data_IF_887175983755
#
_entry.id   IF_887175983755
#
_cell.length_a   1.000
_cell.length_b   1.000
_cell.length_c   1.000
_cell.angle_alpha   90.00
_cell.angle_beta   90.00
_cell.angle_gamma   90.00
#
_symmetry.space_group_name_H-M   'P 1'
#
loop_
_entity.id
_entity.type
_entity.pdbx_description
1 polymer ?
#
# COMPACT_ATOMS: atom_id res chain seq x y z
N UNK A 1 48.12 -42.04 26.48
CA UNK A 1 47.03 -41.14 27.37
C UNK A 1 48.02 -39.41 27.11
N UNK A 2 47.52 -38.89 26.43
CA UNK A 2 47.65 -37.87 25.42
C UNK A 2 47.09 -36.63 26.48
N UNK A 3 47.59 -35.21 26.83
CA UNK A 3 47.35 -34.09 26.77
C UNK A 3 48.42 -32.81 26.63
N UNK A 4 48.97 -32.90 25.52
CA UNK A 4 50.03 -31.27 25.09
C UNK A 4 49.05 -30.34 24.91
N UNK A 5 49.25 -29.36 26.50
CA UNK A 5 48.15 -28.20 26.09
C UNK A 5 48.87 -27.02 25.09
N UNK A 6 48.63 -27.12 24.46
CA UNK A 6 49.32 -25.85 23.06
C UNK A 6 48.72 -24.58 22.78
N UNK A 7 47.81 -24.20 23.97
CA UNK A 7 47.45 -22.59 23.72
C UNK A 7 48.53 -21.17 24.75
N UNK A 8 49.43 -20.93 23.79
CA UNK A 8 49.90 -19.70 23.96
C UNK A 8 50.01 -18.84 22.71
N UNK A 9 49.00 -18.37 22.25
CA UNK A 9 49.02 -17.36 21.41
C UNK A 9 48.76 -16.32 22.33
N UNK A 10 50.12 -15.73 23.04
CA UNK A 10 50.11 -14.23 23.94
C UNK A 10 50.53 -13.37 22.70
N UNK A 11 49.47 -12.82 22.34
CA UNK A 11 49.29 -11.36 22.11
C UNK A 11 50.31 -10.56 22.85
N UNK A 12 51.21 -9.89 22.61
CA UNK A 12 51.99 -8.56 23.41
C UNK A 12 50.85 -7.68 23.66
N UNK A 13 50.49 -6.93 24.85
CA UNK A 13 50.14 -5.76 25.11
C UNK A 13 50.77 -4.91 24.46
N UNK A 14 52.23 -4.90 24.11
CA UNK A 14 52.74 -3.74 22.61
C UNK A 14 51.99 -3.71 21.67
N UNK A 15 51.34 -5.35 20.95
CA UNK A 15 51.63 -5.16 19.64
C UNK A 15 49.85 -5.06 19.43
N UNK A 16 49.01 -5.29 21.08
CA UNK A 16 47.82 -4.23 20.84
C UNK A 16 47.85 -2.79 21.00
N UNK A 17 48.47 -2.42 21.60
CA UNK A 17 48.46 -1.15 22.30
C UNK A 17 49.05 -0.37 20.61
N UNK A 18 49.70 -0.98 20.07
CA UNK A 18 49.93 -0.71 18.61
C UNK A 18 48.71 -0.38 17.55
N UNK A 19 48.22 -1.43 17.65
CA UNK A 19 47.27 -1.75 16.55
C UNK A 19 45.95 -0.62 16.90
N UNK A 20 45.83 -0.11 18.52
CA UNK A 20 44.84 0.24 18.98
C UNK A 20 44.74 1.87 18.38
N UNK A 21 46.02 2.59 18.56
CA UNK A 21 46.01 3.42 17.62
C UNK A 21 46.07 3.55 16.42
N UNK A 22 45.99 2.37 15.26
CA UNK A 22 45.62 3.11 14.14
C UNK A 22 43.79 2.17 13.96
N UNK A 23 43.13 1.77 14.53
CA UNK A 23 42.10 1.92 14.65
C UNK A 23 41.24 2.75 14.98
N UNK A 24 41.83 3.67 16.23
CA UNK A 24 41.26 5.25 16.27
C UNK A 24 41.21 6.28 14.94
N UNK A 25 42.30 6.18 14.07
CA UNK A 25 42.24 6.95 12.95
C UNK A 25 41.57 6.72 11.70
N UNK A 26 41.12 5.68 11.48
CA UNK A 26 40.49 4.49 10.69
C UNK A 26 38.95 5.09 10.60
N UNK A 27 38.64 5.79 9.97
CA UNK A 27 37.04 5.62 9.56
C UNK A 27 36.48 4.20 9.53
N UNK A 28 35.26 3.79 10.41
CA UNK A 28 34.47 2.73 10.18
C UNK A 28 34.37 2.49 8.18
N UNK A 29 34.83 1.95 7.76
CA UNK A 29 34.45 1.03 6.14
C UNK A 29 33.23 0.63 6.29
N UNK A 30 32.93 1.64 5.69
CA UNK A 30 30.89 1.10 5.14
C UNK A 30 30.97 -0.50 4.84
N UNK A 31 32.06 -1.11 4.70
CA UNK A 31 32.12 -2.83 5.05
C UNK A 31 31.79 -3.40 6.34
N UNK A 32 32.09 -2.68 7.52
CA UNK A 32 31.68 -3.40 8.75
C UNK A 32 30.62 -2.47 9.67
N UNK A 33 29.86 -1.31 8.92
CA UNK A 33 28.58 -1.58 9.20
C UNK A 33 27.42 -2.14 8.93
N UNK A 34 26.27 -2.80 10.20
CA UNK A 34 25.79 -3.76 10.02
C UNK A 34 24.68 -2.89 9.33
N UNK A 35 24.67 -2.66 8.24
CA UNK A 35 23.70 -2.42 7.25
C UNK A 35 21.93 -2.24 7.70
N UNK A 36 21.89 -1.01 8.36
CA UNK A 36 20.42 -0.92 8.51
C UNK A 36 19.62 -1.57 7.65
N UNK A 37 18.76 -2.75 8.41
CA UNK A 37 17.40 -3.55 7.49
C UNK A 37 16.77 -2.48 7.30
N UNK A 38 16.80 -2.12 5.82
CA UNK A 38 15.67 -1.19 5.17
C UNK A 38 14.61 -1.50 6.19
N UNK A 39 13.69 -1.03 7.10
CA UNK A 39 12.36 -0.94 7.80
C UNK A 39 11.14 -1.34 6.65
N UNK A 40 10.55 -2.64 6.63
CA UNK A 40 9.60 -3.29 5.70
C UNK A 40 8.74 -2.36 5.29
N UNK A 41 8.36 -2.03 4.31
CA UNK A 41 7.12 -0.84 4.37
C UNK A 41 6.21 -1.45 4.87
N UNK A 42 5.06 -1.01 5.82
CA UNK A 42 3.89 -1.23 6.13
C UNK A 42 2.29 -1.16 4.74
N UNK A 43 2.06 -2.39 4.75
CA UNK A 43 0.74 -2.04 3.78
C UNK A 43 -0.80 -1.75 4.47
N UNK A 44 -1.88 -1.84 3.55
CA UNK A 44 -2.92 -1.51 3.78
C UNK A 44 -4.05 -2.56 2.59
N UNK A 45 -4.98 -3.27 3.24
CA UNK A 45 -5.55 -4.42 2.09
C UNK A 45 -7.19 -3.78 2.60
N UNK A 46 -7.81 -3.27 1.45
CA UNK A 46 -9.28 -3.04 1.67
C UNK A 46 -10.23 -4.10 1.25
N UNK A 47 -10.25 -4.70 1.61
CA UNK A 47 -11.70 -5.46 1.17
C UNK A 47 -13.32 -5.45 1.32
N UNK A 48 -13.60 -5.04 0.32
CA UNK A 48 -15.30 -4.78 0.47
C UNK A 48 -16.36 -6.48 0.09
N UNK A 49 -17.18 -6.34 0.48
CA UNK A 49 -17.90 -7.49 0.72
C UNK A 49 -19.76 -7.21 0.58
N UNK A 50 -19.91 -7.14 -1.35
CA UNK A 50 -21.00 -6.20 -1.21
C UNK A 50 -22.24 -7.27 -0.94
N UNK A 51 -23.60 -6.49 -1.52
CA UNK A 51 -24.85 -6.91 -1.37
C UNK A 51 -25.01 -9.26 -1.41
N UNK A 52 -25.41 -9.59 -0.83
CA UNK A 52 -25.61 -10.93 -0.93
C UNK A 52 -25.41 -11.63 0.63
N UNK A 53 -25.03 -11.04 1.48
CA UNK A 53 -25.19 -11.54 3.22
C UNK A 53 -25.78 -11.33 3.73
N UNK A 54 -26.10 -11.80 4.83
CA UNK A 54 -27.02 -11.67 6.08
C UNK A 54 -26.33 -11.10 6.77
N UNK A 55 -26.60 -9.56 6.77
CA UNK A 55 -25.02 -8.55 7.43
C UNK A 55 -24.94 -8.69 9.46
N UNK A 56 -26.53 -9.11 9.89
CA UNK A 56 -26.46 -9.69 11.21
C UNK A 56 -25.52 -10.59 11.96
N UNK A 57 -25.41 -11.55 10.91
CA UNK A 57 -24.80 -12.93 11.45
C UNK A 57 -23.18 -12.36 11.28
N UNK A 58 -23.10 -10.97 10.61
CA UNK A 58 -21.17 -10.92 10.59
C UNK A 58 -20.83 -9.66 11.56
N UNK A 59 -22.55 -9.04 12.61
CA UNK A 59 -21.81 -8.31 13.58
C UNK A 59 -21.29 -9.21 15.30
N UNK A 60 -20.55 -8.41 15.52
CA UNK A 60 -20.41 -9.39 16.75
C UNK A 60 -20.67 -8.18 17.97
N UNK A 61 -21.66 -9.05 18.35
CA UNK A 61 -22.36 -8.25 19.48
C UNK A 61 -21.92 -8.37 21.13
N UNK A 62 -20.87 -8.42 20.95
CA UNK A 62 -20.28 -8.66 22.34
C UNK A 62 -18.96 -7.73 22.12
N UNK A 63 -19.01 -6.64 22.94
CA UNK A 63 -17.65 -5.49 23.07
C UNK A 63 -16.28 -6.37 24.06
N UNK A 64 -15.11 -5.97 23.78
CA UNK A 64 -14.36 -6.53 24.75
C UNK A 64 -13.36 -7.70 23.86
N UNK A 65 -12.53 -7.79 24.84
CA UNK A 65 -11.35 -8.80 23.99
C UNK A 65 -11.98 -10.39 24.21
N UNK A 66 -13.15 -10.92 24.80
CA UNK A 66 -13.82 -11.93 25.03
C UNK A 66 -14.95 -12.07 24.09
N UNK A 67 -14.85 -11.52 22.57
CA UNK A 67 -16.09 -11.13 22.13
C UNK A 67 -15.98 -12.89 21.05
N UNK A 68 -17.08 -13.05 20.70
CA UNK A 68 -17.46 -14.54 19.97
C UNK A 68 -17.29 -14.06 18.93
N UNK A 69 -16.58 -14.67 17.75
CA UNK A 69 -16.37 -14.81 16.39
C UNK A 69 -17.98 -15.69 15.90
N UNK A 70 -18.84 -14.53 15.08
CA UNK A 70 -20.05 -15.49 14.50
C UNK A 70 -19.39 -16.12 13.48
N UNK A 71 -20.82 -17.13 12.94
CA UNK A 71 -20.16 -17.74 11.87
C UNK A 71 -19.32 -17.70 10.84
N UNK A 72 -19.88 -16.55 10.17
CA UNK A 72 -18.81 -16.43 8.85
C UNK A 72 -17.14 -15.80 9.67
N UNK A 73 -17.61 -15.56 10.13
CA UNK A 73 -15.83 -15.15 11.09
C UNK A 73 -15.21 -15.93 11.46
N UNK A 74 -16.05 -17.48 11.80
CA UNK A 74 -15.18 -18.39 12.27
C UNK A 74 -13.64 -18.53 12.19
N UNK A 75 -13.37 -18.99 10.89
CA UNK A 75 -12.28 -19.28 10.03
C UNK A 75 -11.13 -18.50 10.52
N UNK A 76 -11.30 -17.02 11.53
CA UNK A 76 -10.47 -16.27 12.19
C UNK A 76 -10.04 -16.57 13.15
N UNK A 77 -10.69 -17.44 13.83
CA UNK A 77 -10.64 -17.87 15.45
C UNK A 77 -8.91 -18.09 16.01
N UNK A 78 -7.84 -18.78 14.86
CA UNK A 78 -6.84 -18.87 14.80
C UNK A 78 -5.68 -17.60 14.68
N UNK A 79 -6.58 -16.54 14.39
CA UNK A 79 -5.82 -14.82 14.18
C UNK A 79 -6.28 -14.14 14.96
N UNK A 80 -7.48 -14.68 15.84
CA UNK A 80 -7.53 -13.92 17.27
C UNK A 80 -7.01 -12.68 17.64
N UNK A 81 -5.37 -12.79 17.99
CA UNK A 81 -4.58 -11.78 18.46
C UNK A 81 -4.19 -10.56 17.05
N UNK A 82 -4.56 -10.82 16.11
CA UNK A 82 -4.14 -10.16 14.88
C UNK A 82 -5.51 -9.08 13.81
N UNK A 83 -6.64 -9.59 14.96
CA UNK A 83 -7.72 -9.15 14.56
C UNK A 83 -8.69 -8.35 15.08
N UNK A 84 -9.07 -7.44 14.65
CA UNK A 84 -10.23 -6.39 16.04
C UNK A 84 -11.24 -6.54 14.85
N UNK A 85 -12.33 -7.22 15.36
CA UNK A 85 -13.59 -7.08 14.64
C UNK A 85 -14.47 -5.66 15.20
N UNK A 86 -14.98 -4.60 14.57
CA UNK A 86 -15.68 -3.52 14.50
C UNK A 86 -17.34 -3.43 14.11
N UNK A 87 -18.41 -3.25 14.76
CA UNK A 87 -19.28 -3.61 14.58
C UNK A 87 -20.27 -2.16 15.24
N UNK A 88 -21.47 -1.82 14.78
CA UNK A 88 -22.30 -0.93 14.93
C UNK A 88 -21.71 0.33 13.96
N UNK A 89 -20.61 0.13 13.05
CA UNK A 89 -20.06 1.23 12.20
C UNK A 89 -21.47 1.43 11.20
N UNK A 90 -22.55 2.71 10.67
CA UNK A 90 -23.19 2.44 9.54
C UNK A 90 -22.57 3.93 9.08
N UNK A 91 -22.93 4.51 7.56
CA UNK A 91 -22.71 5.52 7.13
C UNK A 91 -24.43 6.57 7.28
N UNK A 92 -24.58 7.26 7.94
CA UNK A 92 -25.85 8.37 7.96
C UNK A 92 -26.10 8.32 6.96
N UNK A 93 -25.57 8.81 5.73
CA UNK A 93 -25.71 9.66 4.73
C UNK A 93 -25.94 8.55 3.82
N UNK A 94 -26.23 7.37 3.34
CA UNK A 94 -26.79 6.22 2.92
C UNK A 94 -27.90 5.01 3.53
N UNK A 95 -28.19 5.72 4.29
CA UNK A 95 -29.41 4.80 4.88
C UNK A 95 -30.54 5.01 4.34
N UNK A 96 -30.95 3.41 3.86
CA UNK A 96 -31.72 3.45 3.03
C UNK A 96 -31.74 3.08 1.39
N UNK A 97 -30.45 3.49 1.16
CA UNK A 97 -29.35 3.39 -0.39
C UNK A 97 -28.68 2.16 -0.54
N UNK A 98 -28.81 1.03 -0.70
CA UNK A 98 -28.59 -0.43 -1.00
C UNK A 98 -27.78 0.18 -1.73
N UNK A 99 -27.61 -0.15 -3.23
CA UNK A 99 -27.05 -0.31 -4.77
C UNK A 99 -25.62 0.78 -4.94
N UNK A 100 -25.55 1.91 -4.03
CA UNK A 100 -24.31 2.62 -4.23
C UNK A 100 -23.37 2.63 -2.65
N UNK A 101 -23.21 1.81 -2.16
CA UNK A 101 -22.53 1.83 -0.98
C UNK A 101 -21.20 1.21 -0.85
N UNK A 102 -20.99 0.54 -1.97
CA UNK A 102 -19.56 0.41 -2.65
C UNK A 102 -18.66 1.54 -3.32
N UNK A 103 -18.94 2.44 -4.10
CA UNK A 103 -18.76 3.73 -4.21
C UNK A 103 -18.66 4.86 -2.80
N UNK A 104 -19.12 4.43 -2.02
CA UNK A 104 -18.81 5.61 -0.94
C UNK A 104 -18.51 4.75 0.05
N UNK A 105 -17.87 3.69 0.45
CA UNK A 105 -17.37 2.50 1.31
C UNK A 105 -16.09 3.52 2.06
N UNK A 106 -15.03 3.72 1.08
CA UNK A 106 -13.98 4.38 1.58
C UNK A 106 -13.80 6.05 1.89
N UNK A 107 -15.08 6.78 1.30
CA UNK A 107 -14.47 8.13 0.65
C UNK A 107 -16.21 8.86 2.05
N UNK A 108 -16.80 8.12 2.52
CA UNK A 108 -18.20 8.52 3.04
C UNK A 108 -19.09 9.96 2.93
N UNK A 109 -18.40 9.73 1.10
CA UNK A 109 -19.67 10.70 -0.04
C UNK A 109 -21.36 10.29 0.64
N UNK A 110 -21.85 11.56 0.15
CA UNK A 110 -23.47 11.36 0.08
C UNK A 110 -23.79 10.96 -1.55
N UNK A 111 -24.56 10.09 -1.18
CA UNK A 111 -25.39 9.26 -2.25
C UNK A 111 -26.62 10.12 -2.64
N UNK A 112 -27.08 10.91 -3.88
CA UNK A 112 -28.56 11.48 -3.69
C UNK A 112 -29.42 10.25 -4.12
N UNK A 113 -30.31 10.65 -3.25
CA UNK A 113 -31.50 9.54 -3.16
C UNK A 113 -32.70 9.36 -4.37
N UNK A 114 -32.73 11.34 -5.14
CA UNK A 114 -33.48 11.28 -6.43
C UNK A 114 -32.54 10.83 -7.24
N UNK A 115 -31.39 9.63 -7.53
CA UNK A 115 -30.39 9.93 -9.14
C UNK A 115 -29.89 11.38 -9.57
N UNK A 116 -29.84 12.37 -8.83
CA UNK A 116 -28.75 13.65 -8.94
C UNK A 116 -27.50 13.22 -9.29
N UNK A 117 -26.89 14.40 -9.64
CA UNK A 117 -25.37 14.24 -9.94
C UNK A 117 -24.66 13.91 -8.54
N UNK A 118 -23.97 12.41 -8.96
CA UNK A 118 -22.91 12.10 -8.02
C UNK A 118 -21.99 12.78 -8.25
N UNK A 119 -21.52 13.22 -6.22
CA UNK A 119 -20.07 13.48 -6.10
C UNK A 119 -19.29 12.69 -5.43
N UNK A 120 -17.86 12.66 -5.86
CA UNK A 120 -16.92 12.09 -4.67
C UNK A 120 -16.42 12.71 -4.50
N UNK A 121 -14.98 12.04 -3.63
CA UNK A 121 -13.48 12.84 -3.08
C UNK A 121 -12.66 11.92 -2.82
N UNK A 122 -11.42 12.32 -2.44
CA UNK A 122 -10.43 11.10 -1.86
C UNK A 122 -11.05 10.00 -1.11
N UNK A 123 -10.58 8.90 -1.59
CA UNK A 123 -10.63 7.71 -0.91
C UNK A 123 -9.78 7.32 0.29
N UNK A 124 -10.11 6.92 1.25
CA UNK A 124 -8.87 6.59 2.53
C UNK A 124 -7.76 6.00 2.04
N UNK A 125 -7.87 4.76 1.12
CA UNK A 125 -6.67 4.11 0.49
C UNK A 125 -5.69 5.28 -0.31
N UNK A 126 -6.22 6.02 -1.14
CA UNK A 126 -5.58 6.68 -1.88
C UNK A 126 -5.15 8.18 -0.89
N UNK A 127 -5.51 8.41 0.39
CA UNK A 127 -4.65 9.07 0.98
C UNK A 127 -3.51 8.35 1.88
N UNK A 128 -3.95 6.94 1.90
CA UNK A 128 -2.75 6.00 2.81
C UNK A 128 -1.59 6.10 1.21
N UNK A 129 -2.12 5.92 0.34
CA UNK A 129 -1.12 5.86 -1.17
C UNK A 129 -0.15 7.18 -1.47
N UNK A 130 -0.25 8.18 -0.54
CA UNK A 130 0.15 9.23 -0.88
C UNK A 130 1.28 9.70 -0.06
N UNK A 131 1.32 8.71 1.68
CA UNK A 131 1.93 8.94 2.81
C UNK A 131 2.85 7.95 2.32
N UNK A 132 2.63 6.68 1.82
CA UNK A 132 3.19 5.12 1.72
C UNK A 132 3.31 4.34 0.65
N UNK A 133 2.86 5.19 -0.29
CA UNK A 133 3.30 4.92 -1.58
C UNK A 133 4.77 4.77 -1.93
N UNK A 134 5.41 5.81 -1.70
CA UNK A 134 6.91 6.29 -1.93
C UNK A 134 7.84 4.65 -1.64
N UNK A 135 7.65 4.38 -0.61
CA UNK A 135 8.03 3.26 0.09
C UNK A 135 7.43 1.71 -0.93
N UNK A 136 7.10 1.77 -1.83
CA UNK A 136 6.49 0.32 -2.10
C UNK A 136 6.62 0.73 -3.84
N UNK A 137 6.98 -0.91 -4.20
CA UNK A 137 6.86 -0.39 -5.60
C UNK A 137 5.55 -0.07 -6.71
N UNK A 138 4.44 -0.33 -5.84
CA UNK A 138 3.28 -0.08 -6.27
C UNK A 138 3.01 0.90 -4.98
N UNK A 139 2.47 2.27 -5.12
CA UNK A 139 1.96 2.91 -4.41
C UNK A 139 0.40 2.76 -4.27
N UNK A 140 -0.18 1.78 -5.07
CA UNK A 140 -1.55 1.79 -4.83
C UNK A 140 -1.91 0.49 -5.63
N UNK A 141 -2.82 -0.65 -5.50
CA UNK A 141 -3.40 -1.32 -6.56
C UNK A 141 -4.74 -1.80 -6.42
N UNK A 142 -5.37 -1.47 -7.40
CA UNK A 142 -7.15 -1.37 -7.17
C UNK A 142 -7.24 -2.70 -8.35
N UNK A 143 -8.17 -3.10 -7.05
CA UNK A 143 -8.56 -5.01 -8.14
C UNK A 143 -10.11 -5.04 -7.91
N UNK A 144 -10.37 -5.81 -8.32
CA UNK A 144 -12.20 -6.18 -8.14
C UNK A 144 -12.34 -7.59 -8.87
N UNK A 145 -12.94 -8.34 -7.98
CA UNK A 145 -13.72 -9.64 -9.04
C UNK A 145 -14.68 -8.99 -10.13
N UNK A 146 -15.54 -8.77 -10.29
CA UNK A 146 -16.63 -7.57 -10.57
C UNK A 146 -16.76 -6.39 -10.36
N UNK A 147 -17.41 -5.41 -11.02
CA UNK A 147 -17.82 -3.93 -10.33
C UNK A 147 -16.77 -3.44 -10.86
N UNK A 148 -16.53 -2.27 -10.13
CA UNK A 148 -15.21 -1.31 -10.12
C UNK A 148 -14.66 -1.04 -9.01
N UNK A 149 -13.36 -0.66 -8.81
CA UNK A 149 -12.87 0.15 -8.04
C UNK A 149 -13.61 0.33 -6.99
N UNK A 150 -13.27 -0.15 -5.83
CA UNK A 150 -13.31 1.01 -4.65
C UNK A 150 -12.54 2.92 -4.37
N UNK A 151 -11.65 2.56 -5.10
CA UNK A 151 -10.57 3.89 -5.34
C UNK A 151 -10.85 4.94 -5.72
N UNK A 152 -11.05 6.26 -4.93
CA UNK A 152 -11.18 7.49 -6.28
C UNK A 152 -10.37 8.24 -5.66
N UNK A 153 -9.91 9.07 -6.91
CA UNK A 153 -8.68 10.18 -6.90
C UNK A 153 -9.09 11.65 -6.27
N UNK A 154 -8.26 12.10 -5.61
CA UNK A 154 -8.47 13.68 -4.92
C UNK A 154 -9.50 14.77 -5.97
N UNK A 155 -9.79 14.09 -6.89
CA UNK A 155 -11.30 14.88 -8.20
C UNK A 155 -12.33 14.58 -8.00
N UNK A 156 -12.22 13.15 -7.32
CA UNK A 156 -13.45 12.38 -6.78
C UNK A 156 -14.05 11.45 -8.32
N UNK A 157 -12.37 11.10 -9.45
CA UNK A 157 -12.56 9.84 -9.88
C UNK A 157 -12.38 9.13 -9.90
N UNK A 158 -12.91 7.54 -10.00
CA UNK A 158 -13.18 6.38 -10.03
C UNK A 158 -11.87 6.00 -10.48
N UNK A 159 -11.00 5.03 -10.11
CA UNK A 159 -10.08 5.34 -10.34
C UNK A 159 -10.17 3.32 -10.89
N UNK A 160 -9.93 2.77 -12.32
CA UNK A 160 -9.55 1.58 -12.75
C UNK A 160 -8.78 0.40 -12.01
N UNK A 161 -9.98 -0.64 -11.92
CA UNK A 161 -9.77 -1.74 -11.34
C UNK A 161 -9.04 -3.38 -12.52
N UNK A 162 -8.07 -3.85 -11.72
CA UNK A 162 -7.19 -4.37 -12.89
C UNK A 162 -8.35 -6.02 -12.26
N UNK A 163 -8.81 -6.41 -12.71
CA UNK A 163 -9.69 -7.67 -12.83
C UNK A 163 -9.07 -9.24 -13.18
N UNK A 164 -8.32 -9.03 -14.35
CA UNK A 164 -7.32 -10.20 -14.71
C UNK A 164 -6.00 -10.36 -13.44
N UNK A 165 -6.40 -11.61 -13.06
CA UNK A 165 -5.55 -11.99 -11.84
C UNK A 165 -4.08 -12.36 -12.67
N UNK A 166 -3.95 -12.87 -13.87
CA UNK A 166 -2.62 -13.59 -14.59
C UNK A 166 -2.05 -11.97 -14.84
N UNK A 167 -2.54 -11.01 -15.03
CA UNK A 167 -1.83 -9.39 -15.64
C UNK A 167 -1.71 -8.57 -14.18
N UNK A 168 -2.40 -8.97 -13.21
CA UNK A 168 -2.05 -8.70 -11.82
C UNK A 168 -0.46 -9.68 -11.47
N UNK A 169 -0.44 -10.95 -11.39
CA UNK A 169 0.52 -12.09 -11.16
C UNK A 169 1.60 -11.31 -11.94
N UNK A 170 1.55 -11.23 -13.22
CA UNK A 170 2.45 -10.54 -14.04
C UNK A 170 3.05 -9.93 -13.57
N UNK A 171 2.32 -8.53 -13.10
CA UNK A 171 2.77 -7.30 -12.76
C UNK A 171 3.31 -7.44 -10.92
N UNK A 172 3.22 -8.19 -10.26
CA UNK A 172 3.59 -8.77 -9.02
C UNK A 172 4.70 -9.21 -9.04
N UNK A 173 4.90 -9.92 -9.48
CA UNK A 173 5.68 -11.58 -9.34
C UNK A 173 6.30 -11.85 -10.87
N UNK A 174 5.54 -11.17 -12.24
CA UNK A 174 6.33 -11.89 -13.44
C UNK A 174 8.03 -11.39 -13.45
N UNK A 175 8.89 -12.17 -13.44
CA UNK A 175 9.92 -12.21 -14.11
C UNK A 175 10.05 -11.37 -15.59
N UNK A 176 10.46 -9.89 -15.68
CA UNK A 176 10.33 -9.15 -17.07
C UNK A 176 11.65 -9.96 -17.64
N UNK A 177 11.08 -10.19 -18.93
CA UNK A 177 11.61 -11.24 -19.64
C UNK A 177 12.29 -10.04 -20.68
N UNK A 178 11.82 -9.00 -20.22
CA UNK A 178 13.16 -7.30 -21.10
C UNK A 178 13.98 -7.34 -20.22
N UNK A 179 14.79 -6.96 -20.96
CA UNK A 179 16.13 -6.43 -20.18
C UNK A 179 16.02 -5.16 -19.72
N UNK A 180 16.33 -4.56 -18.32
CA UNK A 180 16.59 -3.37 -17.73
C UNK A 180 16.62 -2.34 -18.45
N UNK A 181 17.45 -2.41 -20.03
CA UNK A 181 17.18 -1.43 -20.69
C UNK A 181 16.01 -1.12 -21.55
N UNK A 182 15.39 -2.11 -21.95
CA UNK A 182 13.57 -2.28 -22.06
C UNK A 182 13.04 -1.33 -21.42
N UNK A 183 13.20 -1.72 -20.45
CA UNK A 183 12.06 -1.30 -19.39
C UNK A 183 12.59 0.00 -18.94
N UNK A 184 13.66 0.25 -18.67
CA UNK A 184 14.05 2.05 -19.10
C UNK A 184 13.76 2.71 -19.82
N UNK A 185 14.21 2.25 -21.03
CA UNK A 185 13.30 2.68 -22.23
C UNK A 185 11.71 3.00 -22.62
N UNK A 186 10.94 2.00 -21.98
CA UNK A 186 9.88 2.42 -21.98
C UNK A 186 9.49 3.29 -20.88
N UNK A 187 9.84 2.87 -19.68
CA UNK A 187 9.68 4.18 -18.89
C UNK A 187 9.97 5.74 -19.12
N UNK A 188 10.95 5.72 -19.72
CA UNK A 188 11.65 7.27 -20.46
C UNK A 188 10.63 7.50 -21.52
N UNK A 189 9.94 6.75 -22.21
CA UNK A 189 8.86 6.56 -23.25
C UNK A 189 7.79 7.07 -22.82
N UNK A 190 7.07 6.96 -21.38
CA UNK A 190 6.07 7.26 -20.99
C UNK A 190 6.05 8.57 -20.73
N UNK A 191 7.08 9.14 -19.69
CA UNK A 191 7.53 10.25 -19.07
C UNK A 191 7.58 11.12 -20.21
N UNK A 192 8.24 10.90 -21.40
CA UNK A 192 8.24 11.86 -22.45
C UNK A 192 6.87 12.03 -23.22
N UNK A 193 5.66 11.06 -23.34
CA UNK A 193 4.06 11.08 -23.29
C UNK A 193 3.43 12.01 -22.36
N UNK A 194 3.61 11.74 -21.42
CA UNK A 194 3.04 12.57 -20.07
C UNK A 194 3.68 14.48 -20.02
N UNK A 195 5.00 14.26 -20.58
CA UNK A 195 5.78 15.93 -20.63
C UNK A 195 4.63 16.67 -21.72
N UNK A 196 4.84 15.57 -23.35
CA UNK A 196 4.38 15.93 -24.05
C UNK A 196 2.73 16.60 -24.19
N UNK A 197 1.99 15.69 -23.58
CA UNK A 197 0.55 16.04 -22.82
C UNK A 197 0.58 17.35 -21.73
N UNK A 198 1.27 17.58 -20.94
CA UNK A 198 1.51 18.61 -20.04
C UNK A 198 1.83 19.67 -20.43
N UNK A 199 2.72 19.89 -22.05
CA UNK A 199 3.14 21.31 -22.77
C UNK A 199 1.83 21.42 -23.43
N UNK A 200 1.50 20.74 -24.23
CA UNK A 200 -0.14 20.14 -24.94
C UNK A 200 -1.17 21.27 -23.92
N UNK A 201 -1.03 20.86 -22.95
CA UNK A 201 -2.12 21.38 -21.81
C UNK A 201 -1.77 22.83 -21.72
N UNK A 202 -0.26 23.25 -20.98
CA UNK A 202 0.17 24.71 -21.01
C UNK A 202 0.12 25.58 -22.33
N UNK A 203 0.28 25.22 -23.39
CA UNK A 203 0.04 25.77 -24.68
C UNK A 203 -1.55 26.19 -24.95
N UNK A 204 -2.47 25.17 -24.95
CA UNK A 204 -3.93 25.35 -25.06
C UNK A 204 -3.83 26.52 -23.62
N UNK A 205 -3.82 26.28 -22.41
CA UNK A 205 -4.03 27.36 -21.61
C UNK A 205 -3.67 28.83 -21.89
N UNK A 206 -2.49 28.81 -22.55
CA UNK A 206 -2.04 30.04 -23.33
C UNK A 206 -2.53 30.91 -24.22
N UNK A 207 -3.32 29.97 -24.91
CA UNK A 207 -4.22 30.87 -26.03
C UNK A 207 -5.92 30.53 -25.73
N UNK A 208 -6.24 30.33 -24.40
CA UNK A 208 -7.61 30.70 -23.86
C UNK A 208 -7.50 32.13 -23.20
N UNK A 209 -8.48 33.02 -23.48
CA UNK A 209 -8.74 34.15 -23.38
C UNK A 209 -9.08 34.31 -21.58
N UNK A 210 -9.40 35.48 -21.47
CA UNK A 210 -9.46 35.19 -19.63
C UNK A 210 -10.18 35.45 -18.91
N UNK A 211 -11.00 35.18 -19.99
CA UNK A 211 -12.76 34.53 -19.28
C UNK A 211 -12.53 32.65 -19.81
N UNK A 212 -11.94 32.63 -20.01
CA UNK A 212 -11.66 30.83 -20.37
C UNK A 212 -10.65 30.10 -19.65
N UNK A 213 -10.03 31.02 -18.91
CA UNK A 213 -8.61 30.02 -18.49
C UNK A 213 -8.92 29.73 -16.81
#
# INVERSE_FOLDING_TARGET
MSNLNLNQWRISRRTVLRGLGASISLPLLDCMGAAASPEKPKRSVFLYIPNGVNTLTWQIQKAGKDYEFTAPLKSLEKHRADVTPISGLHHPMVIGKHHNCDKVWLTGANVPADGGAFRNSVSADQLMAEVQGSATRFSSLEMAIEGHSLAWSRDGIQLPAERNTQNLFNQLFGVEKESKETIRRRLSRRGSILDLVAEDAKRVNRQLGSEDR
#
